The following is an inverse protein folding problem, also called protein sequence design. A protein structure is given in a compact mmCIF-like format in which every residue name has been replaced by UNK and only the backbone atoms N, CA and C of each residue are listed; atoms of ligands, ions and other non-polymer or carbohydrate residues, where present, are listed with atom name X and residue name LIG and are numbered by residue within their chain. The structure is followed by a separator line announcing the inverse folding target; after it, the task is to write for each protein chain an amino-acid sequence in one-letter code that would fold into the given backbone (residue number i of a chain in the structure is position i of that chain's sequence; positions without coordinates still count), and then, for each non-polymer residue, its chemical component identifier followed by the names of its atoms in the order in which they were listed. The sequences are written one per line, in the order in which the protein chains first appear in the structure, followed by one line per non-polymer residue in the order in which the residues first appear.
data_IF_091272890204
#
_entry.id   IF_091272890204
#
_cell.length_a   1.000
_cell.length_b   1.000
_cell.length_c   1.000
_cell.angle_alpha   90.00
_cell.angle_beta   90.00
_cell.angle_gamma   90.00
#
_symmetry.space_group_name_H-M   'P 1'
#
loop_
_entity.id
_entity.type
_entity.pdbx_description
1 polymer ?
#
# COMPACT_ATOMS: atom_id res chain seq x y z
N UNK A 1 19.27 7.66 -14.44
CA UNK A 1 18.04 7.54 -14.20
C UNK A 1 17.04 8.43 -15.17
N UNK A 2 16.81 7.68 -15.80
CA UNK A 2 16.10 8.16 -16.56
C UNK A 2 14.39 8.62 -16.33
N UNK A 3 13.80 9.77 -16.81
CA UNK A 3 12.02 9.54 -16.58
C UNK A 3 11.89 8.41 -16.49
N UNK A 4 12.08 7.49 -17.05
CA UNK A 4 10.78 6.11 -17.16
C UNK A 4 11.08 5.40 -15.79
N UNK A 5 12.63 5.50 -15.22
CA UNK A 5 12.88 5.21 -13.83
C UNK A 5 12.32 5.63 -13.13
N UNK A 6 12.20 7.05 -13.03
CA UNK A 6 11.80 7.67 -11.63
C UNK A 6 10.24 7.06 -12.05
N UNK A 7 9.34 6.89 -13.12
CA UNK A 7 8.00 6.76 -13.01
C UNK A 7 7.64 5.67 -12.44
N UNK A 8 8.81 4.75 -12.89
CA UNK A 8 8.35 3.25 -12.41
C UNK A 8 8.36 2.82 -10.99
N UNK A 9 9.61 3.73 -10.35
CA UNK A 9 9.67 3.91 -8.88
C UNK A 9 8.53 4.01 -8.32
N UNK A 10 8.47 5.72 -8.74
CA UNK A 10 6.76 6.27 -8.17
C UNK A 10 5.73 5.20 -8.19
N UNK A 11 5.10 4.45 -9.24
CA UNK A 11 4.22 3.50 -9.23
C UNK A 11 4.09 2.37 -8.56
N UNK A 12 5.42 1.81 -8.57
CA UNK A 12 5.82 0.81 -7.57
C UNK A 12 5.41 1.28 -6.08
N UNK A 13 5.87 2.57 -5.74
CA UNK A 13 5.36 2.64 -4.25
C UNK A 13 4.48 3.50 -4.14
N UNK A 14 2.95 3.66 -5.07
CA UNK A 14 2.07 4.18 -4.82
C UNK A 14 1.54 2.44 -4.68
N UNK A 15 1.43 1.78 -5.47
CA UNK A 15 0.87 0.50 -5.40
C UNK A 15 0.81 -0.14 -3.93
N UNK A 16 2.25 0.13 -3.89
CA UNK A 16 2.27 -0.64 -2.37
C UNK A 16 1.91 -0.04 -1.43
N UNK A 17 1.91 1.58 -1.28
CA UNK A 17 1.54 1.96 -0.16
C UNK A 17 -0.49 1.97 -0.18
N UNK A 18 -0.82 1.62 -1.30
CA UNK A 18 -1.97 1.22 -1.35
C UNK A 18 -2.69 0.03 -0.87
N UNK A 19 -1.91 -0.96 -1.18
CA UNK A 19 -1.71 -2.62 -0.58
C UNK A 19 -1.39 -2.38 1.06
N UNK A 20 -0.83 -2.15 1.31
CA UNK A 20 -0.49 -1.91 2.57
C UNK A 20 -1.65 -1.34 3.23
N UNK A 21 -1.82 -0.16 2.64
CA UNK A 21 -3.22 0.07 3.67
C UNK A 21 -4.50 -0.44 3.37
N UNK A 22 -4.41 -0.78 2.98
CA UNK A 22 -6.05 -2.08 2.75
C UNK A 22 -5.68 -3.00 3.22
N UNK A 23 -4.14 -3.79 3.74
CA UNK A 23 -4.40 -4.72 4.50
C UNK A 23 -4.52 -4.14 5.67
N UNK A 24 -3.98 -3.23 6.41
CA UNK A 24 -4.03 -3.10 8.01
C UNK A 24 -5.11 -2.30 8.38
N UNK A 25 -6.21 -2.32 6.86
CA UNK A 25 -7.40 -1.42 7.16
C UNK A 25 -8.51 -2.71 7.70
N UNK A 26 -7.86 -3.95 6.97
CA UNK A 26 -8.75 -5.40 7.11
C UNK A 26 -8.52 -5.67 8.68
N UNK A 27 -6.66 -5.99 8.39
CA UNK A 27 -6.57 -6.28 10.61
C UNK A 27 -7.27 -5.46 11.33
N UNK A 28 -7.13 -3.94 11.34
CA UNK A 28 -8.00 -3.68 12.15
C UNK A 28 -9.17 -3.63 12.66
N UNK A 29 -10.09 -3.64 11.68
CA UNK A 29 -11.42 -4.18 11.53
C UNK A 29 -11.48 -5.52 12.18
N UNK A 30 -10.96 -6.53 12.24
CA UNK A 30 -10.72 -7.96 12.21
C UNK A 30 -10.17 -8.06 14.02
N UNK A 31 -9.50 -6.88 14.24
CA UNK A 31 -9.17 -6.44 15.47
C UNK A 31 -10.19 -5.98 16.60
N UNK A 32 -11.00 -5.60 16.20
CA UNK A 32 -12.26 -4.79 16.68
C UNK A 32 -13.63 -5.59 17.13
N UNK A 33 -13.56 -6.54 15.80
CA UNK A 33 -14.34 -7.51 16.03
C UNK A 33 -14.32 -8.91 16.84
N UNK A 34 -13.02 -9.21 16.84
CA UNK A 34 -12.61 -10.50 18.13
C UNK A 34 -13.37 -9.73 19.71
N UNK A 35 -12.96 -8.37 19.51
CA UNK A 35 -13.60 -8.10 21.05
C UNK A 35 -14.65 -8.19 21.30
#
# INVERSE_FOLDING_TARGET
MTALDIAEIVFIIVVASIGIGLIMKVLKEENKTSK
#
